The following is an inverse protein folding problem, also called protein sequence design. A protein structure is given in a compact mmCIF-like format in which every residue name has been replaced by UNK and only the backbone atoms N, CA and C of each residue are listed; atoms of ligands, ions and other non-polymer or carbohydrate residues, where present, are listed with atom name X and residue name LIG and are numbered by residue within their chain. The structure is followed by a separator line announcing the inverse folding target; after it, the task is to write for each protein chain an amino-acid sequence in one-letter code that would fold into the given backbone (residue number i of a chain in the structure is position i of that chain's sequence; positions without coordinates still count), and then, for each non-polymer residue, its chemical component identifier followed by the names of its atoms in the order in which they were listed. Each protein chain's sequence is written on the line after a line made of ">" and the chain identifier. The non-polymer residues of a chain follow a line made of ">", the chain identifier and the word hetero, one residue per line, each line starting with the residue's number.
data_IF_555154678342
#
_entry.id   IF_555154678342
#
_cell.length_a   1.000
_cell.length_b   1.000
_cell.length_c   1.000
_cell.angle_alpha   90.00
_cell.angle_beta   90.00
_cell.angle_gamma   90.00
#
_symmetry.space_group_name_H-M   'P 1'
#
loop_
_entity.id
_entity.type
_entity.pdbx_description
1 polymer ?
#
# COMPACT_ATOMS: atom_id res chain seq x y z
N UNK A 1 22.45 -7.14 -7.21
CA UNK A 1 22.55 -8.24 -8.28
C UNK A 1 21.31 -7.99 -9.17
N UNK A 2 19.80 -7.66 -8.90
CA UNK A 2 19.02 -7.67 -9.73
C UNK A 2 18.55 -6.38 -10.37
N UNK A 3 18.71 -5.50 -9.44
CA UNK A 3 18.72 -4.13 -9.96
C UNK A 3 19.98 -3.49 -11.22
N UNK A 4 20.94 -3.29 -10.72
CA UNK A 4 22.12 -3.99 -11.42
C UNK A 4 21.71 -4.35 -13.10
N UNK A 5 21.57 -5.67 -13.11
CA UNK A 5 20.88 -6.51 -14.23
C UNK A 5 19.96 -5.51 -15.31
N UNK A 6 18.81 -4.84 -14.16
CA UNK A 6 18.43 -4.25 -15.06
C UNK A 6 18.10 -2.86 -15.49
N UNK A 7 19.67 -2.03 -15.33
CA UNK A 7 20.80 -1.56 -15.58
C UNK A 7 19.60 -0.10 -16.16
N UNK A 8 18.48 0.32 -15.36
CA UNK A 8 18.10 1.57 -15.16
C UNK A 8 18.40 2.68 -14.77
N UNK A 9 19.05 3.51 -15.52
CA UNK A 9 19.66 5.03 -14.98
C UNK A 9 19.37 5.44 -13.73
N UNK A 10 18.08 5.62 -13.64
CA UNK A 10 17.57 6.52 -12.18
C UNK A 10 17.64 4.96 -11.01
N UNK A 11 18.03 4.19 -11.29
CA UNK A 11 18.03 3.02 -10.42
C UNK A 11 19.15 2.88 -9.69
N UNK A 12 20.48 2.83 -11.14
CA UNK A 12 22.01 2.38 -10.17
C UNK A 12 22.93 2.84 -9.93
N UNK A 13 22.92 4.25 -9.72
CA UNK A 13 23.35 5.54 -9.07
C UNK A 13 22.44 6.30 -8.51
N UNK A 14 21.53 5.68 -7.78
CA UNK A 14 20.50 6.62 -6.83
C UNK A 14 21.16 6.42 -6.02
N UNK A 15 21.45 7.71 -4.99
CA UNK A 15 21.53 7.92 -3.78
C UNK A 15 20.74 7.43 -2.45
N UNK A 16 19.76 7.09 -3.19
CA UNK A 16 18.33 6.36 -2.35
C UNK A 16 18.52 5.21 -2.39
N UNK A 17 19.00 4.14 -3.43
CA UNK A 17 19.37 3.03 -3.04
C UNK A 17 20.02 2.25 -3.21
N UNK A 18 20.80 2.30 -1.96
CA UNK A 18 21.73 1.76 -1.14
C UNK A 18 21.67 -0.09 -0.80
N UNK A 19 22.58 -0.30 -0.42
CA UNK A 19 22.65 -1.36 0.45
C UNK A 19 22.03 -1.50 1.88
N UNK A 20 22.60 -0.47 2.28
CA UNK A 20 22.08 -0.01 3.61
C UNK A 20 20.55 0.24 3.47
N UNK A 21 20.22 1.13 2.77
CA UNK A 21 18.79 1.24 2.73
C UNK A 21 17.68 -0.28 2.70
N UNK A 22 18.12 -1.00 1.55
CA UNK A 22 17.18 -2.37 1.36
C UNK A 22 17.65 -3.09 2.59
N UNK A 23 18.76 -3.47 3.45
CA UNK A 23 18.25 -3.85 4.18
C UNK A 23 17.86 -3.34 5.14
N UNK A 24 17.40 -2.17 5.85
CA UNK A 24 16.53 -1.70 7.00
C UNK A 24 15.15 -1.86 6.54
N UNK A 25 15.26 -1.47 5.07
CA UNK A 25 13.82 -2.07 4.39
C UNK A 25 13.29 -3.06 4.69
N UNK A 26 14.10 -4.37 4.70
CA UNK A 26 13.65 -5.60 4.50
C UNK A 26 13.65 -5.94 5.92
N UNK A 27 14.50 -5.38 6.95
CA UNK A 27 14.06 -5.93 8.35
C UNK A 27 12.78 -5.32 9.13
N UNK A 28 12.57 -3.52 8.32
CA UNK A 28 11.34 -3.45 9.13
C UNK A 28 10.29 -3.50 8.27
N UNK A 29 10.20 -4.36 7.24
CA UNK A 29 8.76 -5.04 6.92
C UNK A 29 8.72 -6.46 7.23
N UNK A 30 10.03 -7.34 7.83
CA UNK A 30 9.38 -8.63 8.31
C UNK A 30 9.19 -8.40 9.88
N UNK A 31 9.83 -7.05 10.98
CA UNK A 31 9.57 -6.80 12.42
C UNK A 31 8.35 -6.38 12.48
N UNK A 32 7.75 -5.70 11.75
CA UNK A 32 7.25 -4.47 11.85
C UNK A 32 5.81 -4.39 11.36
N UNK A 33 5.48 -4.73 9.83
CA UNK A 33 4.71 -4.87 8.27
C UNK A 33 4.12 -6.40 9.03
N UNK A 34 4.79 -7.35 8.72
CA UNK A 34 4.26 -8.43 8.70
C UNK A 34 3.47 -9.41 10.22
N UNK A 35 4.12 -8.42 11.12
CA UNK A 35 2.86 -8.93 11.93
C UNK A 35 1.59 -8.16 12.52
N UNK A 36 1.98 -7.04 12.27
CA UNK A 36 1.04 -6.28 12.32
C UNK A 36 -0.12 -6.95 11.28
N UNK A 37 0.38 -7.12 10.05
CA UNK A 37 -0.70 -7.51 8.76
C UNK A 37 -1.01 -9.03 8.92
N UNK A 38 -0.43 -9.62 9.57
CA UNK A 38 -0.65 -11.27 10.16
C UNK A 38 -1.91 -11.50 11.04
N UNK A 39 -2.69 -10.20 11.50
CA UNK A 39 -3.47 -9.79 12.16
C UNK A 39 -4.60 -9.84 11.33
N UNK A 40 -5.07 -9.39 10.16
CA UNK A 40 -5.56 -8.59 8.89
C UNK A 40 -5.79 -9.63 7.96
N UNK A 41 -4.92 -10.06 7.74
CA UNK A 41 -4.95 -11.13 6.41
C UNK A 41 -4.28 -12.01 6.51
N UNK A 42 -4.18 -13.18 5.68
CA UNK A 42 -3.32 -14.46 6.03
C UNK A 42 -2.30 -13.69 4.81
N UNK A 43 -0.91 -14.73 5.53
CA UNK A 43 0.14 -14.27 5.06
C UNK A 43 1.24 -15.64 4.39
N UNK A 44 1.10 -15.58 3.21
CA UNK A 44 2.36 -16.52 2.66
C UNK A 44 3.71 -16.06 2.20
N UNK A 45 4.19 -16.85 2.49
CA UNK A 45 5.81 -16.23 2.32
C UNK A 45 6.77 -17.21 1.42
N UNK A 46 6.76 -16.89 0.67
CA UNK A 46 7.86 -17.49 -0.61
C UNK A 46 9.30 -16.72 -1.06
N UNK A 47 10.35 -17.26 -0.71
CA UNK A 47 11.78 -17.13 -1.20
C UNK A 47 11.86 -17.27 -2.91
N UNK A 48 12.19 -16.03 -2.64
CA UNK A 48 12.38 -15.61 -4.90
C UNK A 48 12.99 -15.48 -5.14
N UNK A 49 14.23 -16.52 -4.58
CA UNK A 49 15.85 -16.53 -5.26
C UNK A 49 15.92 -17.16 -6.81
N UNK A 50 14.62 -18.19 -6.65
CA UNK A 50 14.71 -18.92 -7.54
C UNK A 50 13.52 -18.94 -8.54
N UNK A 51 12.44 -19.18 -9.55
CA UNK A 51 11.68 -18.64 -10.25
C UNK A 51 10.81 -20.49 -9.37
N UNK A 52 9.41 -20.27 -9.18
CA UNK A 52 8.74 -21.00 -8.41
C UNK A 52 7.37 -21.24 -8.92
N UNK A 53 6.54 -22.35 -8.80
CA UNK A 53 5.77 -22.86 -9.43
C UNK A 53 4.74 -21.77 -8.85
N UNK A 54 3.96 -21.54 -9.97
CA UNK A 54 2.78 -20.76 -9.61
C UNK A 54 1.61 -21.82 -9.37
N UNK A 55 2.01 -23.12 -9.75
CA UNK A 55 1.06 -23.82 -9.18
C UNK A 55 0.82 -24.43 -7.72
N UNK A 56 1.82 -24.21 -7.09
CA UNK A 56 2.38 -24.11 -5.77
C UNK A 56 1.53 -23.35 -5.51
N UNK A 57 1.69 -22.01 -5.59
CA UNK A 57 0.97 -20.65 -4.86
C UNK A 57 -0.67 -20.82 -5.16
N UNK A 58 -1.40 -20.97 -6.30
CA UNK A 58 -2.64 -21.47 -6.34
C UNK A 58 -3.35 -22.33 -5.34
N UNK A 59 -2.29 -23.54 -5.18
CA UNK A 59 -2.83 -24.50 -4.32
C UNK A 59 -2.25 -24.00 -2.90
N UNK A 60 -1.58 -23.09 -2.51
CA UNK A 60 -1.67 -22.50 -1.07
C UNK A 60 -3.00 -21.36 -0.76
N UNK A 61 -3.67 -21.03 -2.07
CA UNK A 61 -4.31 -19.43 -1.75
C UNK A 61 -5.36 -20.34 -1.62
N UNK A 62 -5.92 -21.77 -2.36
CA UNK A 62 -7.05 -22.42 -2.17
C UNK A 62 -7.25 -23.16 -1.12
N UNK A 63 -5.94 -23.77 0.03
CA UNK A 63 -6.25 -24.15 0.95
C UNK A 63 -6.58 -23.02 1.97
N UNK A 64 -6.59 -21.81 2.10
CA UNK A 64 -6.38 -20.47 2.59
C UNK A 64 -8.28 -20.85 3.41
N UNK A 65 -8.64 -20.78 4.76
CA UNK A 65 -9.75 -20.16 5.13
C UNK A 65 -10.21 -18.80 5.46
N UNK A 66 -10.41 -18.62 4.68
CA UNK A 66 -10.80 -16.49 4.24
C UNK A 66 -12.12 -16.65 5.26
N UNK A 67 -12.76 -17.62 5.42
CA UNK A 67 -14.28 -17.32 5.90
C UNK A 67 -14.63 -16.81 7.13
N UNK A 68 -14.52 -14.75 7.21
CA UNK A 68 -14.57 -14.52 8.39
C UNK A 68 -15.48 -14.90 9.87
N UNK A 69 -16.49 -15.78 9.19
CA UNK A 69 -17.50 -15.92 9.98
C UNK A 69 -16.89 -17.41 11.18
N UNK A 70 -15.56 -17.99 10.82
CA UNK A 70 -14.95 -19.34 11.76
C UNK A 70 -14.36 -18.38 12.64
N UNK A 71 -14.18 -17.31 12.71
CA UNK A 71 -13.35 -16.55 13.91
C UNK A 71 -14.00 -16.24 15.09
N UNK A 72 -13.32 -16.25 16.47
CA UNK A 72 -14.47 -15.67 17.47
C UNK A 72 -14.12 -14.20 17.02
N UNK A 73 -15.04 -13.73 17.92
CA UNK A 73 -15.68 -12.18 17.89
C UNK A 73 -14.93 -11.37 18.87
N UNK A 74 -13.80 -12.13 19.43
CA UNK A 74 -12.52 -11.34 19.93
C UNK A 74 -11.64 -11.85 19.30
N UNK A 75 -11.13 -12.39 17.89
CA UNK A 75 -10.14 -12.27 17.66
C UNK A 75 -9.77 -11.46 16.47
N UNK A 76 -8.78 -10.87 16.72
CA UNK A 76 -8.23 -9.94 15.79
C UNK A 76 -8.38 -9.68 13.84
N UNK A 77 -8.32 -11.09 13.70
CA UNK A 77 -8.09 -11.97 12.75
C UNK A 77 -8.84 -11.87 11.34
N UNK A 78 -8.06 -11.34 10.52
CA UNK A 78 -9.40 -10.80 9.67
C UNK A 78 -10.26 -9.83 9.85
N UNK A 79 -10.20 -9.10 11.16
CA UNK A 79 -10.88 -8.20 11.23
C UNK A 79 -12.12 -7.39 10.56
N UNK A 80 -11.05 -6.73 9.49
CA UNK A 80 -11.71 -5.09 8.43
C UNK A 80 -12.42 -6.23 7.48
N UNK A 81 -12.54 -7.57 7.39
CA UNK A 81 -13.33 -8.21 6.39
C UNK A 81 -14.89 -8.90 7.09
N UNK A 82 -15.00 -8.50 8.46
CA UNK A 82 -16.12 -8.14 9.08
C UNK A 82 -16.95 -7.68 9.01
N UNK A 83 -17.89 -7.70 7.83
CA UNK A 83 -19.36 -7.18 8.15
C UNK A 83 -20.24 -7.64 8.68
N UNK A 84 -20.55 -6.59 10.11
CA UNK A 84 -21.91 -7.43 10.85
C UNK A 84 -23.50 -7.17 10.07
N UNK A 85 -23.44 -6.15 9.15
CA UNK A 85 -24.53 -5.82 8.49
C UNK A 85 -24.24 -5.45 6.95
N UNK A 86 -25.73 -5.63 6.50
CA UNK A 86 -25.73 -5.15 5.21
C UNK A 86 -25.70 -3.75 4.49
N UNK A 87 -25.58 -2.70 5.52
CA UNK A 87 -25.65 -0.93 5.90
C UNK A 87 -24.10 -1.21 6.11
N UNK A 88 -23.19 -1.71 6.69
CA UNK A 88 -22.08 -1.60 6.63
C UNK A 88 -21.27 -1.70 5.21
N UNK A 89 -21.89 -2.92 4.74
CA UNK A 89 -21.55 -3.65 3.31
C UNK A 89 -21.38 -2.34 2.61
N UNK A 90 -22.84 -1.91 2.70
CA UNK A 90 -23.58 -0.39 1.72
C UNK A 90 -22.54 0.33 2.09
N UNK A 91 -22.20 0.85 3.18
CA UNK A 91 -21.49 1.96 3.53
C UNK A 91 -20.35 1.92 2.75
N UNK A 92 -19.37 0.98 3.37
CA UNK A 92 -18.07 0.83 2.37
C UNK A 92 -18.02 0.45 1.12
N UNK A 93 -19.13 -0.07 0.34
CA UNK A 93 -19.23 0.00 -1.00
C UNK A 93 -19.20 1.79 -1.34
N UNK A 94 -20.48 2.43 -0.85
CA UNK A 94 -20.15 3.98 -1.47
C UNK A 94 -19.44 4.82 -1.02
N UNK A 95 -18.43 4.35 0.23
CA UNK A 95 -17.40 5.12 0.67
C UNK A 95 -16.01 5.10 -1.02
N UNK A 96 -16.13 4.06 -1.02
CA UNK A 96 -15.53 3.39 -2.06
C UNK A 96 -15.39 3.93 -3.75
N UNK A 97 -16.94 4.39 -3.84
CA UNK A 97 -16.83 4.22 -5.03
C UNK A 97 -17.73 5.74 -5.06
N UNK A 98 -18.36 6.30 -4.30
CA UNK A 98 -19.29 7.25 -4.45
C UNK A 98 -18.58 8.99 -4.09
N UNK A 99 -18.07 8.19 -2.76
CA UNK A 99 -17.23 9.12 -2.21
C UNK A 99 -15.76 9.11 -2.21
N UNK A 100 -15.46 9.19 -3.34
CA UNK A 100 -14.07 8.74 -3.76
C UNK A 100 -12.96 10.22 -3.39
N UNK A 101 -13.69 11.04 -3.82
CA UNK A 101 -13.19 12.75 -3.98
C UNK A 101 -12.92 12.81 -1.72
N UNK A 102 -14.05 12.43 -1.10
CA UNK A 102 -13.31 12.44 0.59
C UNK A 102 -12.78 11.41 0.34
N UNK A 103 -12.20 10.18 0.02
CA UNK A 103 -10.83 9.35 0.61
C UNK A 103 -9.84 10.38 -0.21
N UNK A 104 -9.78 10.72 -0.85
CA UNK A 104 -8.70 11.76 -1.35
C UNK A 104 -8.81 12.74 -0.98
N UNK A 105 -9.23 13.52 -0.14
CA UNK A 105 -9.47 14.82 0.92
C UNK A 105 -9.14 14.07 1.96
N UNK A 106 -9.20 12.99 2.77
CA UNK A 106 -8.27 12.34 4.16
C UNK A 106 -6.45 11.99 3.84
N UNK A 107 -6.28 12.20 2.40
CA UNK A 107 -4.62 12.03 2.14
C UNK A 107 -3.98 13.24 2.06
N UNK A 108 -4.62 14.21 2.20
CA UNK A 108 -4.48 15.96 2.22
C UNK A 108 -3.88 16.29 3.63
N UNK A 109 -2.75 15.84 3.95
CA UNK A 109 -2.98 16.10 5.85
C UNK A 109 -2.13 17.38 5.79
N UNK A 110 -2.01 18.29 6.00
CA UNK A 110 -1.54 19.79 5.90
C UNK A 110 -0.73 20.00 7.40
N UNK A 111 0.47 19.04 6.95
CA UNK A 111 1.64 19.12 7.73
C UNK A 111 2.62 20.36 7.91
N UNK A 112 2.37 21.32 8.64
CA UNK A 112 3.69 22.75 8.32
C UNK A 112 4.54 22.69 9.21
N UNK A 113 5.06 21.66 9.86
CA UNK A 113 6.08 21.11 10.23
C UNK A 113 7.01 20.76 9.68
N UNK A 114 6.76 20.16 8.18
CA UNK A 114 7.58 19.18 7.30
C UNK A 114 7.88 20.04 6.04
N UNK A 115 8.81 20.50 6.03
CA UNK A 115 9.31 21.60 4.95
C UNK A 115 8.90 20.88 3.46
N UNK A 116 9.58 19.91 3.52
CA UNK A 116 9.35 18.98 2.07
C UNK A 116 8.15 19.07 1.50
N UNK A 117 7.06 18.88 2.01
CA UNK A 117 5.82 18.85 2.08
C UNK A 117 5.20 19.83 1.76
N UNK A 118 5.85 21.06 2.07
CA UNK A 118 5.61 22.53 1.77
C UNK A 118 5.99 23.32 0.75
N UNK A 119 4.84 23.52 -0.40
CA UNK A 119 4.94 24.41 -1.50
C UNK A 119 4.60 25.58 -0.96
N UNK A 120 5.47 27.19 -1.78
CA UNK A 120 5.70 28.41 -1.52
C UNK A 120 4.73 28.65 -2.37
N UNK A 121 3.81 29.99 -2.10
CA UNK A 121 2.76 30.68 -2.60
C UNK A 121 2.97 30.91 -3.65
N UNK A 122 4.49 31.13 -4.38
CA UNK A 122 4.59 31.49 -6.06
C UNK A 122 4.67 30.35 -6.44
N UNK A 123 4.92 29.23 -6.50
CA UNK A 123 5.11 27.67 -6.59
C UNK A 123 3.57 27.25 -6.91
N UNK A 124 2.77 28.09 -5.91
CA UNK A 124 1.50 27.00 -6.02
C UNK A 124 0.82 27.82 -7.00
N UNK A 125 0.84 29.00 -6.91
CA UNK A 125 0.49 29.67 -8.28
C UNK A 125 0.16 29.17 -9.58
N UNK A 126 1.95 29.09 -9.99
CA UNK A 126 2.45 28.15 -11.18
C UNK A 126 1.82 26.97 -11.12
N UNK A 127 2.05 26.23 -10.20
CA UNK A 127 1.05 24.85 -10.47
C UNK A 127 -0.44 25.27 -11.15
N UNK A 128 -0.77 25.50 -10.41
CA UNK A 128 -2.53 26.23 -10.66
C UNK A 128 -2.40 26.60 -12.25
N UNK A 129 -1.53 27.67 -12.87
CA UNK A 129 -1.99 28.38 -14.36
C UNK A 129 -0.97 26.66 -15.15
N UNK A 130 -0.51 26.04 -14.84
CA UNK A 130 0.27 25.22 -15.90
C UNK A 130 -1.35 24.12 -15.65
N UNK A 131 -1.60 23.59 -14.76
CA UNK A 131 -2.87 22.58 -14.53
C UNK A 131 -3.72 23.17 -15.71
N UNK A 132 -4.10 24.61 -15.35
CA UNK A 132 -5.47 24.86 -15.99
C UNK A 132 -4.94 24.66 -17.66
N UNK A 133 -3.86 25.64 -18.15
CA UNK A 133 -3.35 25.20 -19.52
C UNK A 133 -3.55 23.49 -20.11
N UNK A 134 -3.43 22.48 -19.25
CA UNK A 134 -3.63 21.51 -19.04
C UNK A 134 -4.54 20.71 -19.57
N UNK A 135 -5.68 21.20 -18.36
CA UNK A 135 -7.40 21.14 -19.14
C UNK A 135 -8.07 21.92 -19.31
N UNK A 136 -7.56 22.87 -20.21
CA UNK A 136 -8.62 23.54 -20.66
C UNK A 136 -7.95 23.03 -22.49
N UNK A 137 -7.94 22.06 -22.48
CA UNK A 137 -7.52 21.35 -23.83
C UNK A 137 -8.27 20.75 -23.97
#
# INVERSE_FOLDING_TARGET
>A
ANIEKRNRPNEKGSPALTTEFFTEVDKVYKDTVLPKLSRHAHLLIYDWQEEGFLDDIIDDIEALNCEPADYDRGDEKLIDWRFNSIDETRGARSYYTNNKETLMYQILINRWDVPEMIRSAESSIKHEEVLDELYET
#
